data_IF_946625763279
#
_entry.id   IF_946625763279
#
_cell.length_a   1.000
_cell.length_b   1.000
_cell.length_c   1.000
_cell.angle_alpha   90.00
_cell.angle_beta   90.00
_cell.angle_gamma   90.00
#
_symmetry.space_group_name_H-M   'P 1'
#
loop_
_entity.id
_entity.type
_entity.pdbx_description
1 polymer ?
#
# COMPACT_ATOMS: atom_id res chain seq x y z
N UNK A 1 19.68 -13.35 1.31
CA UNK A 1 18.36 -13.06 1.23
C UNK A 1 17.61 -11.85 0.48
N UNK A 2 17.03 -11.63 -0.15
CA UNK A 2 15.72 -10.63 -0.30
C UNK A 2 15.40 -9.95 0.61
N UNK A 3 15.72 -8.76 0.97
CA UNK A 3 14.73 -8.25 1.73
C UNK A 3 13.16 -8.44 1.85
N UNK A 4 12.52 -8.85 3.05
CA UNK A 4 11.33 -9.02 3.12
C UNK A 4 10.30 -7.94 2.82
N UNK A 5 9.72 -8.11 1.96
CA UNK A 5 8.33 -7.37 1.64
C UNK A 5 8.32 -6.19 2.25
N UNK A 6 8.20 -6.80 3.90
CA UNK A 6 7.91 -5.91 5.00
C UNK A 6 9.20 -4.74 5.54
N UNK A 7 10.21 -5.27 5.71
CA UNK A 7 11.48 -4.70 6.14
C UNK A 7 11.83 -3.68 4.57
N UNK A 8 11.60 -4.06 3.43
CA UNK A 8 11.42 -3.23 2.38
C UNK A 8 10.59 -1.83 2.23
N UNK A 9 9.63 -1.87 2.93
CA UNK A 9 8.52 -0.99 3.35
C UNK A 9 9.24 -0.09 4.62
N UNK A 10 9.33 -0.39 5.43
CA UNK A 10 10.27 0.23 6.56
C UNK A 10 11.33 1.02 6.35
N UNK A 11 11.80 0.64 5.72
CA UNK A 11 13.50 1.60 5.20
C UNK A 11 12.66 2.44 4.19
N UNK A 12 11.69 2.82 3.89
CA UNK A 12 11.27 3.71 3.16
C UNK A 12 10.37 4.81 4.07
N UNK A 13 10.74 6.37 3.22
CA UNK A 13 10.36 7.32 4.02
C UNK A 13 8.66 7.47 4.32
N UNK A 14 7.89 8.58 4.91
CA UNK A 14 6.93 8.31 4.91
C UNK A 14 6.00 9.06 3.78
N UNK A 15 6.24 9.75 2.67
CA UNK A 15 6.09 10.59 1.81
C UNK A 15 6.35 9.80 0.90
N UNK A 16 7.38 8.42 0.64
CA UNK A 16 7.67 7.46 -0.19
C UNK A 16 6.28 6.20 -0.23
N UNK A 17 5.57 6.42 1.15
CA UNK A 17 5.45 5.12 1.26
C UNK A 17 3.44 5.55 1.10
N UNK A 18 3.62 7.34 0.88
CA UNK A 18 2.33 7.58 0.71
C UNK A 18 2.00 7.49 -1.47
N UNK A 19 3.08 7.92 -1.57
CA UNK A 19 2.97 8.37 -3.00
C UNK A 19 2.92 6.77 -3.64
N UNK A 20 3.11 5.54 -2.94
CA UNK A 20 3.08 4.37 -3.24
C UNK A 20 1.76 3.22 -3.21
N UNK A 21 1.22 4.18 -1.80
CA UNK A 21 -0.44 4.11 -1.97
C UNK A 21 -1.27 4.35 -2.71
N UNK A 22 -0.69 5.82 -3.53
CA UNK A 22 -1.71 6.33 -4.04
C UNK A 22 -1.27 5.29 -5.53
N UNK A 23 -0.18 5.20 -5.98
CA UNK A 23 -0.08 4.49 -7.26
C UNK A 23 -0.89 3.00 -6.96
N UNK A 24 -1.02 2.46 -5.73
CA UNK A 24 -1.77 1.28 -5.94
C UNK A 24 -2.94 1.21 -5.77
N UNK A 25 -3.90 2.12 -5.13
CA UNK A 25 -4.75 3.18 -5.75
C UNK A 25 -5.57 3.56 -6.63
N UNK A 26 -4.54 3.78 -7.80
CA UNK A 26 -4.62 4.49 -8.92
C UNK A 26 -4.67 2.85 -10.01
N UNK A 27 -3.85 1.55 -9.82
CA UNK A 27 -3.74 0.60 -10.27
C UNK A 27 -5.13 -0.13 -9.85
N UNK A 28 -5.05 -0.32 -8.86
CA UNK A 28 -6.66 -0.77 -8.21
C UNK A 28 -7.99 -0.19 -9.00
N UNK A 29 -8.45 1.30 -9.23
CA UNK A 29 -9.21 2.06 -9.98
C UNK A 29 -9.16 1.68 -11.58
N UNK A 30 -7.88 1.27 -12.10
CA UNK A 30 -7.71 0.92 -13.68
C UNK A 30 -7.97 -0.52 -13.09
N UNK A 31 -7.64 -1.56 -12.69
CA UNK A 31 -8.01 -2.89 -12.49
C UNK A 31 -9.84 -2.79 -12.46
N UNK A 32 -10.32 -2.36 -11.78
CA UNK A 32 -11.89 -2.50 -11.79
C UNK A 32 -12.67 -2.05 -13.33
N UNK A 33 -11.61 -0.25 -13.74
CA UNK A 33 -12.88 -0.09 -14.27
C UNK A 33 -12.94 -0.83 -16.45
N UNK A 34 -11.53 -2.17 -16.34
CA UNK A 34 -10.92 -2.72 -17.36
C UNK A 34 -11.63 -4.18 -16.85
N UNK A 35 -12.37 -4.71 -15.77
CA UNK A 35 -12.92 -5.69 -15.35
C UNK A 35 -14.48 -5.33 -15.70
N UNK A 36 -14.98 -3.94 -15.37
CA UNK A 36 -16.55 -3.47 -15.71
C UNK A 36 -16.67 -3.64 -17.20
N UNK A 37 -15.81 -2.65 -17.80
CA UNK A 37 -15.48 -2.84 -19.34
C UNK A 37 -15.22 -4.25 -20.31
N UNK A 38 -14.17 -4.81 -20.09
CA UNK A 38 -13.54 -6.06 -20.65
C UNK A 38 -13.65 -7.06 -20.29
N UNK A 39 -14.79 -7.28 -19.11
CA UNK A 39 -14.92 -8.54 -18.02
C UNK A 39 -13.64 -9.27 -18.00
N UNK A 40 -12.61 -8.74 -18.14
CA UNK A 40 -11.12 -9.44 -17.91
C UNK A 40 -10.80 -9.01 -16.41
N UNK A 41 -11.11 -10.04 -15.33
CA UNK A 41 -10.64 -10.83 -14.17
C UNK A 41 -9.10 -10.68 -13.66
N UNK A 42 -8.67 -9.68 -13.14
CA UNK A 42 -7.62 -9.45 -12.55
C UNK A 42 -7.39 -10.02 -11.44
N UNK A 43 -8.05 -10.72 -10.76
CA UNK A 43 -8.36 -11.01 -9.35
C UNK A 43 -7.12 -11.54 -7.91
N UNK A 44 -6.25 -11.90 -8.65
CA UNK A 44 -4.88 -12.39 -7.92
C UNK A 44 -4.13 -11.04 -7.86
N UNK A 45 -3.65 -10.30 -8.52
CA UNK A 45 -3.44 -8.85 -8.93
C UNK A 45 -3.95 -7.82 -7.61
N UNK A 46 -5.16 -7.63 -7.50
CA UNK A 46 -6.03 -6.87 -7.35
C UNK A 46 -5.92 -7.00 -5.92
N UNK A 47 -5.94 -8.40 -5.27
CA UNK A 47 -5.36 -8.98 -3.43
C UNK A 47 -4.18 -8.41 -3.40
N UNK A 48 -3.11 -8.82 -4.25
CA UNK A 48 -1.96 -8.59 -3.88
C UNK A 48 -1.48 -7.02 -3.60
N UNK A 49 -2.19 -6.35 -4.34
CA UNK A 49 -2.24 -4.21 -4.03
C UNK A 49 -2.74 -4.10 -2.92
N UNK A 50 -4.45 -4.58 -2.59
CA UNK A 50 -5.07 -4.45 -1.54
C UNK A 50 -4.68 -4.74 0.03
N UNK A 51 -4.04 -5.65 0.28
CA UNK A 51 -2.88 -6.05 1.19
C UNK A 51 -1.90 -5.23 1.48
N UNK A 52 -0.82 -4.83 0.40
CA UNK A 52 0.01 -4.09 0.26
C UNK A 52 -0.22 -2.54 0.77
N UNK A 53 -1.05 -2.02 0.49
CA UNK A 53 -1.75 -0.52 0.73
C UNK A 53 -2.53 -0.48 2.33
N UNK A 54 -2.91 -1.95 2.82
CA UNK A 54 -3.36 -1.86 4.27
C UNK A 54 -2.07 -1.92 5.11
N UNK A 55 -0.98 -2.78 4.79
CA UNK A 55 0.23 -2.95 5.29
C UNK A 55 1.13 -1.18 5.69
N UNK A 56 0.78 -0.66 4.20
CA UNK A 56 1.42 0.83 4.24
C UNK A 56 1.06 1.70 5.32
N UNK A 57 -0.76 1.30 5.15
CA UNK A 57 -1.56 2.66 5.84
C UNK A 57 -1.34 1.99 7.61
N UNK A 58 -1.20 1.24 7.88
CA UNK A 58 -0.84 0.12 9.24
C UNK A 58 0.31 0.76 9.27
N UNK A 59 2.25 0.61 8.89
CA UNK A 59 3.22 1.83 8.69
C UNK A 59 3.19 3.27 9.56
N UNK A 60 2.06 3.76 8.43
CA UNK A 60 2.12 5.27 8.51
C UNK A 60 1.31 5.31 10.00
N UNK A 61 0.35 4.36 10.73
CA UNK A 61 -0.40 5.04 11.52
C UNK A 61 0.63 4.49 13.06
N UNK A 62 1.30 3.50 13.02
CA UNK A 62 2.35 3.04 13.76
C UNK A 62 2.96 4.58 14.34
N UNK A 63 3.70 5.20 12.92
CA UNK A 63 4.51 5.98 12.80
C UNK A 63 3.97 7.58 13.58
N UNK A 64 2.42 7.37 13.01
CA UNK A 64 1.82 8.72 14.11
C UNK A 64 1.50 8.33 15.26
N UNK A 65 1.48 7.43 15.97
CA UNK A 65 1.60 6.72 16.97
C UNK A 65 2.52 7.10 17.98
N UNK A 66 3.82 6.60 17.55
CA UNK A 66 5.08 6.88 17.71
C UNK A 66 5.51 7.95 17.76
N UNK A 67 5.37 9.03 17.10
CA UNK A 67 5.34 10.51 17.35
C UNK A 67 4.75 11.11 18.34
N UNK A 68 3.09 10.46 18.29
CA UNK A 68 2.55 11.33 19.33
C UNK A 68 3.07 10.94 20.97
N UNK A 69 3.44 9.55 20.75
CA UNK A 69 3.84 9.35 22.39
C UNK A 69 5.21 9.86 22.88
N UNK A 70 5.86 10.17 21.65
CA UNK A 70 7.22 11.07 22.00
C UNK A 70 7.33 12.44 22.37
N UNK A 71 5.53 13.24 22.02
CA UNK A 71 5.34 14.57 22.50
C UNK A 71 5.08 14.78 23.30
N UNK A 72 3.96 13.76 24.38
CA UNK A 72 3.72 13.72 25.54
C UNK A 72 5.20 13.22 26.64
#
# INVERSE_FOLDING_TARGET
>A
MKKSVKQALRAKTADELKAEADVLQGDMLRARLSTTLEGKRLGIKTRGSRRQIARINTLLRERELAAAKKAN
#
